data_IF_483072628638
#
_entry.id   IF_483072628638
#
_cell.length_a   1.000
_cell.length_b   1.000
_cell.length_c   1.000
_cell.angle_alpha   90.00
_cell.angle_beta   90.00
_cell.angle_gamma   90.00
#
_symmetry.space_group_name_H-M   'P 1'
#
loop_
_entity.id
_entity.type
_entity.pdbx_description
1 polymer ?
#
# COMPACT_ATOMS: atom_id res chain seq x y z
N UNK A 1 -23.75 0.70 23.07
CA UNK A 1 -22.84 1.73 24.13
C UNK A 1 -21.19 1.97 23.64
N UNK A 2 -20.99 3.38 23.09
CA UNK A 2 -19.77 3.95 22.46
C UNK A 2 -18.77 3.63 23.45
N UNK A 3 -17.81 3.27 22.67
CA UNK A 3 -16.39 2.86 22.74
C UNK A 3 -15.27 4.23 23.08
N UNK A 4 -15.75 4.88 22.62
CA UNK A 4 -15.10 5.92 22.94
C UNK A 4 -15.81 7.16 23.33
N UNK A 5 -15.25 8.24 24.32
CA UNK A 5 -15.70 9.77 24.82
C UNK A 5 -16.64 10.12 23.46
N UNK A 6 -17.86 10.36 23.46
CA UNK A 6 -18.72 11.12 22.28
C UNK A 6 -18.78 12.56 22.36
N UNK A 7 -18.10 12.99 23.58
CA UNK A 7 -17.85 14.52 24.44
C UNK A 7 -16.66 15.11 23.40
N UNK A 8 -15.54 14.30 22.61
CA UNK A 8 -14.74 14.70 21.84
C UNK A 8 -15.16 14.29 20.58
N UNK A 9 -15.29 15.62 19.94
CA UNK A 9 -15.89 14.98 18.30
C UNK A 9 -15.30 14.43 17.42
N UNK A 10 -13.95 14.54 17.45
CA UNK A 10 -13.24 13.31 16.70
C UNK A 10 -13.65 11.82 16.69
N UNK A 11 -13.65 11.66 18.18
CA UNK A 11 -13.93 10.28 18.97
C UNK A 11 -15.60 10.17 18.13
N UNK A 12 -16.19 10.96 18.41
CA UNK A 12 -17.56 10.39 17.95
C UNK A 12 -17.61 10.34 16.39
N UNK A 13 -17.16 11.22 15.60
CA UNK A 13 -17.20 10.93 14.25
C UNK A 13 -16.28 9.69 13.65
N UNK A 14 -15.38 9.43 14.48
CA UNK A 14 -14.61 8.52 14.28
C UNK A 14 -15.38 6.81 14.26
N UNK A 15 -16.12 6.79 15.60
CA UNK A 15 -17.42 5.45 15.79
C UNK A 15 -18.27 5.59 14.93
N UNK A 16 -18.63 6.51 14.48
CA UNK A 16 -19.96 6.77 13.43
C UNK A 16 -19.21 6.26 11.64
N UNK A 17 -17.97 6.39 11.77
CA UNK A 17 -17.68 6.02 10.38
C UNK A 17 -17.01 4.64 10.87
N UNK A 18 -16.89 4.03 11.58
CA UNK A 18 -16.68 2.71 11.76
C UNK A 18 -17.69 2.18 12.20
N UNK A 19 -18.92 2.29 11.83
CA UNK A 19 -19.80 1.37 11.28
C UNK A 19 -20.57 1.44 10.28
N UNK A 20 -19.74 2.35 8.92
CA UNK A 20 -19.88 2.22 7.98
C UNK A 20 -19.21 1.35 7.35
N UNK A 21 -19.32 0.26 5.87
CA UNK A 21 -18.95 -0.09 5.47
C UNK A 21 -18.07 0.76 4.30
N UNK A 22 -16.58 0.78 4.00
CA UNK A 22 -15.71 1.80 3.40
C UNK A 22 -14.51 1.22 2.90
N UNK A 23 -14.60 -0.10 2.29
CA UNK A 23 -13.36 -0.59 1.95
C UNK A 23 -12.89 0.08 0.62
N UNK A 24 -11.66 0.30 0.01
CA UNK A 24 -11.66 0.65 -1.41
C UNK A 24 -12.52 -0.22 -2.50
N UNK A 25 -13.39 0.22 -3.63
CA UNK A 25 -14.37 0.43 -4.50
C UNK A 25 -15.89 0.16 -4.02
N UNK A 26 -16.05 0.47 -2.48
CA UNK A 26 -16.97 0.15 -1.69
C UNK A 26 -17.48 1.20 -0.99
N UNK A 27 -17.10 2.94 -1.53
CA UNK A 27 -17.07 4.05 -0.55
C UNK A 27 -18.38 4.93 -0.79
N UNK A 28 -19.17 4.11 -1.83
CA UNK A 28 -20.90 4.93 -1.44
C UNK A 28 -21.51 5.49 -0.07
N UNK A 29 -21.14 4.34 0.35
CA UNK A 29 -22.08 4.29 1.94
C UNK A 29 -21.62 5.58 2.87
N UNK A 30 -20.05 6.16 2.96
CA UNK A 30 -18.95 6.69 3.75
C UNK A 30 -19.48 7.78 2.72
N UNK A 31 -19.36 7.70 1.63
CA UNK A 31 -19.76 9.31 0.47
C UNK A 31 -20.97 9.83 0.89
N UNK A 32 -22.26 8.93 1.52
CA UNK A 32 -23.65 9.45 1.42
C UNK A 32 -23.52 10.07 2.58
N UNK A 33 -23.09 9.34 3.19
CA UNK A 33 -22.59 10.23 4.83
C UNK A 33 -22.20 11.52 5.08
N UNK A 34 -21.11 11.50 4.42
CA UNK A 34 -20.27 12.78 4.39
C UNK A 34 -21.08 13.71 3.49
N UNK A 35 -21.78 13.54 2.31
CA UNK A 35 -22.62 14.41 1.84
C UNK A 35 -23.75 14.66 2.48
N UNK A 36 -24.55 13.91 3.32
CA UNK A 36 -25.83 14.09 4.11
C UNK A 36 -24.62 14.80 5.57
N UNK A 37 -24.09 14.78 6.01
CA UNK A 37 -23.49 15.86 7.16
C UNK A 37 -23.17 17.36 6.64
N UNK A 38 -23.01 17.10 5.32
CA UNK A 38 -23.14 18.81 4.39
C UNK A 38 -24.41 19.20 4.58
N UNK A 39 -24.94 18.23 3.79
CA UNK A 39 -26.49 19.02 4.10
C UNK A 39 -27.44 19.57 5.64
N UNK A 40 -26.85 18.06 6.80
CA UNK A 40 -27.44 18.96 7.69
C UNK A 40 -26.65 20.30 8.12
N UNK A 41 -25.57 20.49 7.85
CA UNK A 41 -25.24 21.59 8.49
C UNK A 41 -25.07 22.65 7.56
N UNK A 42 -25.82 22.42 6.36
CA UNK A 42 -26.21 23.80 5.28
C UNK A 42 -24.64 24.30 4.52
N UNK A 43 -23.90 23.13 4.44
CA UNK A 43 -22.64 23.65 3.61
C UNK A 43 -23.06 23.75 2.24
N UNK A 44 -22.15 24.21 1.44
CA UNK A 44 -22.26 23.75 0.14
C UNK A 44 -20.70 22.90 -0.34
N UNK A 45 -21.46 22.17 -0.74
CA UNK A 45 -20.74 20.54 -1.45
C UNK A 45 -20.66 20.53 -2.94
N UNK A 46 -19.61 19.63 -3.33
CA UNK A 46 -19.72 18.78 -4.84
C UNK A 46 -19.07 17.42 -4.29
N UNK A 47 -19.89 16.65 -4.56
CA UNK A 47 -20.00 14.87 -5.04
C UNK A 47 -19.62 15.01 -6.33
N UNK A 48 -18.72 14.37 -6.71
CA UNK A 48 -17.91 13.82 -8.20
C UNK A 48 -18.60 12.13 -8.34
N UNK A 49 -18.27 11.64 -9.70
CA UNK A 49 -18.89 10.52 -9.93
C UNK A 49 -17.78 9.19 -9.49
N UNK A 50 -17.31 9.82 -8.90
CA UNK A 50 -16.16 8.93 -8.13
C UNK A 50 -16.20 9.00 -6.98
N UNK A 51 -17.29 9.78 -6.31
CA UNK A 51 -17.42 8.99 -4.55
C UNK A 51 -16.43 10.37 -4.03
N UNK A 52 -15.68 11.32 -4.49
CA UNK A 52 -14.88 12.06 -3.76
C UNK A 52 -16.12 13.20 -3.47
N UNK A 53 -15.87 13.56 -1.97
CA UNK A 53 -16.70 14.95 -1.60
C UNK A 53 -15.95 15.66 -1.26
N UNK A 54 -16.43 17.07 -2.10
CA UNK A 54 -16.11 18.14 -1.43
C UNK A 54 -16.55 19.14 -0.63
N UNK A 55 -16.23 19.47 0.69
CA UNK A 55 -17.23 20.73 1.61
C UNK A 55 -16.99 22.16 1.67
N UNK A 56 -17.35 22.80 1.48
CA UNK A 56 -16.61 24.26 1.96
C UNK A 56 -17.32 24.68 2.68
N UNK A 57 -16.52 25.58 3.43
CA UNK A 57 -16.76 25.92 5.29
C UNK A 57 -16.13 27.66 4.52
N UNK A 58 -16.85 28.19 4.94
CA UNK A 58 -16.75 30.21 4.70
C UNK A 58 -16.04 30.39 5.97
N UNK A 59 -15.30 31.30 5.75
CA UNK A 59 -13.77 31.54 6.54
C UNK A 59 -14.91 32.64 7.95
N UNK A 60 -14.29 32.60 9.11
CA UNK A 60 -15.06 33.23 10.53
C UNK A 60 -14.56 34.48 10.08
N UNK A 61 -15.75 35.45 10.96
CA UNK A 61 -15.06 36.70 11.11
C UNK A 61 -13.82 37.25 11.36
N UNK A 62 -13.50 38.10 10.36
CA UNK A 62 -12.42 38.62 10.36
C UNK A 62 -10.89 38.20 9.67
N UNK A 63 -10.95 36.64 9.09
CA UNK A 63 -10.80 35.35 8.24
C UNK A 63 -10.62 36.06 7.15
N UNK A 64 -11.45 36.62 6.36
CA UNK A 64 -12.18 36.31 5.10
C UNK A 64 -10.81 36.46 4.31
N UNK A 65 -10.15 37.64 4.23
CA UNK A 65 -8.97 38.26 3.27
C UNK A 65 -7.64 37.16 3.64
N UNK A 66 -7.82 36.06 4.41
CA UNK A 66 -6.93 35.07 4.54
C UNK A 66 -6.98 33.95 3.20
N UNK A 67 -5.81 33.40 2.91
CA UNK A 67 -5.50 32.40 1.64
C UNK A 67 -6.64 31.26 2.08
N UNK A 68 -7.32 30.62 1.16
CA UNK A 68 -8.10 29.41 1.69
C UNK A 68 -7.39 28.34 1.43
N UNK A 69 -7.30 27.38 2.43
CA UNK A 69 -6.68 26.27 3.43
C UNK A 69 -8.40 24.82 3.01
N UNK A 70 -7.28 24.20 2.17
CA UNK A 70 -7.33 22.72 1.92
C UNK A 70 -7.20 21.63 3.04
N UNK A 71 -7.95 20.91 3.57
CA UNK A 71 -8.18 19.99 4.38
C UNK A 71 -8.03 18.67 3.40
N UNK A 72 -7.02 17.49 3.32
CA UNK A 72 -8.02 16.41 2.21
C UNK A 72 -7.37 15.14 3.62
N UNK A 73 -8.62 14.16 3.61
CA UNK A 73 -8.21 12.86 4.06
C UNK A 73 -9.12 11.56 3.17
N UNK A 74 -8.68 10.57 3.23
CA UNK A 74 -8.84 9.17 1.92
C UNK A 74 -10.29 8.97 3.37
N UNK A 75 -11.00 8.65 2.53
CA UNK A 75 -12.38 7.83 3.19
C UNK A 75 -12.29 6.31 3.04
N UNK A 76 -11.81 5.58 2.23
CA UNK A 76 -11.51 4.47 2.15
C UNK A 76 -10.29 3.67 2.76
N UNK A 77 -10.42 2.55 3.45
CA UNK A 77 -9.35 1.84 4.03
C UNK A 77 -9.41 0.53 3.47
N UNK A 78 -7.79 -0.49 3.71
CA UNK A 78 -7.51 -1.12 3.86
C UNK A 78 -8.60 -2.61 4.49
N UNK A 79 -9.04 -3.52 3.51
CA UNK A 79 -9.71 -4.52 3.90
C UNK A 79 -9.33 -6.26 4.34
N UNK A 80 -8.57 -6.18 5.73
CA UNK A 80 -8.06 -7.62 5.71
C UNK A 80 -8.23 -8.01 7.37
N UNK A 81 -8.61 -9.26 7.45
CA UNK A 81 -9.09 -9.91 8.64
C UNK A 81 -8.20 -11.33 8.85
N UNK A 82 -8.03 -11.62 10.57
CA UNK A 82 -7.99 -12.56 10.45
C UNK A 82 -8.48 -13.96 9.80
N UNK A 83 -7.63 -14.80 9.88
CA UNK A 83 -9.10 -16.18 9.10
C UNK A 83 -9.54 -16.66 9.19
N UNK A 84 -9.77 -16.85 10.90
CA UNK A 84 -10.43 -16.91 11.71
C UNK A 84 -11.87 -16.40 12.04
N UNK A 85 -11.93 -15.31 11.59
CA UNK A 85 -12.65 -14.01 11.50
C UNK A 85 -13.87 -14.21 10.82
N UNK A 86 -14.86 -14.87 10.90
CA UNK A 86 -16.01 -14.05 10.55
C UNK A 86 -16.56 -12.76 10.29
N UNK A 87 -16.32 -11.90 8.97
CA UNK A 87 -16.43 -10.69 9.00
C UNK A 87 -16.65 -10.57 7.54
N UNK A 88 -17.65 -8.84 6.90
CA UNK A 88 -17.92 -9.00 5.98
C UNK A 88 -17.65 -7.56 5.54
N UNK A 89 -16.61 -7.15 5.01
CA UNK A 89 -16.51 -5.57 4.77
C UNK A 89 -17.39 -4.69 4.06
N UNK A 90 -18.03 -5.90 3.48
CA UNK A 90 -19.45 -4.90 2.51
C UNK A 90 -20.48 -4.64 3.81
N UNK A 91 -20.92 -5.34 4.30
CA UNK A 91 -22.16 -5.26 5.12
C UNK A 91 -21.56 -4.87 6.80
N UNK A 92 -20.88 -5.34 7.29
CA UNK A 92 -20.60 -5.36 8.75
C UNK A 92 -19.71 -4.06 9.25
N UNK A 93 -19.98 -3.71 10.34
CA UNK A 93 -19.31 -2.53 11.14
C UNK A 93 -18.53 -3.41 11.57
N UNK A 94 -17.49 -2.67 11.96
CA UNK A 94 -15.44 -2.52 12.59
C UNK A 94 -16.01 -2.68 14.05
N UNK A 95 -15.88 -4.00 14.47
CA UNK A 95 -16.02 -4.27 16.01
C UNK A 95 -15.58 -3.51 17.11
N UNK A 96 -14.86 -2.14 17.40
CA UNK A 96 -14.06 -1.76 18.46
C UNK A 96 -13.79 -1.61 19.60
N UNK A 97 -13.02 -2.09 20.25
CA UNK A 97 -12.48 -2.21 21.57
C UNK A 97 -11.29 -0.96 21.74
N UNK A 98 -11.06 -1.06 22.95
CA UNK A 98 -9.98 -0.20 23.93
C UNK A 98 -9.28 -1.54 24.83
N UNK A 99 -7.68 -1.39 24.35
CA UNK A 99 -7.16 -2.28 25.35
C UNK A 99 -5.76 -1.66 25.52
N UNK A 100 -5.43 -1.86 26.74
CA UNK A 100 -3.80 -1.13 27.12
C UNK A 100 -3.52 0.57 26.70
N UNK A 101 -5.38 1.02 26.81
CA UNK A 101 -5.24 2.76 26.39
C UNK A 101 -5.13 2.52 24.88
N UNK A 102 -5.03 1.50 23.79
CA UNK A 102 -5.32 1.70 22.60
C UNK A 102 -6.33 1.18 21.66
N UNK A 103 -6.87 2.18 21.18
CA UNK A 103 -8.14 1.54 20.02
C UNK A 103 -7.54 1.06 19.04
N UNK A 104 -8.72 -0.40 18.86
CA UNK A 104 -8.33 -1.67 18.26
C UNK A 104 -9.78 -2.16 17.87
N UNK A 105 -9.70 -2.53 16.47
CA UNK A 105 -10.53 -3.51 15.84
C UNK A 105 -10.50 -5.43 15.97
N UNK A 106 -11.62 -5.73 16.04
CA UNK A 106 -11.79 -6.83 16.70
C UNK A 106 -11.38 -7.93 15.43
N UNK A 107 -9.80 -8.66 15.52
CA UNK A 107 -9.77 -9.40 13.83
C UNK A 107 -9.55 -8.93 12.95
N UNK A 108 -9.71 -7.36 12.73
CA UNK A 108 -9.69 -6.85 11.25
C UNK A 108 -9.14 -5.37 11.34
N UNK A 109 -8.63 -5.08 10.29
CA UNK A 109 -8.44 -3.80 10.21
C UNK A 109 -8.59 -2.00 10.70
N UNK A 110 -8.24 -1.97 11.09
CA UNK A 110 -8.92 -0.59 12.01
C UNK A 110 -9.89 0.42 11.58
N UNK A 111 -8.59 0.79 10.05
CA UNK A 111 -9.31 2.22 9.23
C UNK A 111 -9.16 3.45 9.82
N UNK A 112 -8.05 3.33 11.06
CA UNK A 112 -7.42 4.52 11.18
C UNK A 112 -6.86 5.39 10.44
N UNK A 113 -6.40 4.79 9.47
CA UNK A 113 -5.52 5.15 8.14
C UNK A 113 -6.75 5.01 7.09
N UNK A 114 -7.52 6.17 6.26
CA UNK A 114 -7.21 8.02 7.23
C UNK A 114 -8.16 8.20 7.98
N UNK A 115 -9.62 7.01 8.22
CA UNK A 115 -10.25 7.53 9.24
C UNK A 115 -10.64 8.62 9.71
N UNK A 116 -9.14 9.13 10.68
CA UNK A 116 -9.17 9.63 11.83
C UNK A 116 -8.67 11.07 11.49
N UNK A 117 -7.95 11.27 9.90
CA UNK A 117 -8.27 12.30 9.15
C UNK A 117 -10.15 13.16 8.70
N UNK A 118 -10.43 11.81 7.91
CA UNK A 118 -11.68 12.16 7.86
C UNK A 118 -12.28 12.30 9.20
N UNK A 119 -12.00 12.20 10.64
CA UNK A 119 -13.16 12.48 11.41
C UNK A 119 -12.52 13.88 11.90
N UNK A 120 -11.10 13.99 11.88
CA UNK A 120 -10.28 15.86 12.51
C UNK A 120 -11.25 16.49 11.22
N UNK A 121 -11.54 16.13 10.15
CA UNK A 121 -12.61 17.53 8.89
C UNK A 121 -13.86 17.65 9.58
N UNK A 122 -14.21 16.90 9.83
CA UNK A 122 -15.72 16.84 10.19
C UNK A 122 -15.94 17.31 11.46
N UNK A 123 -15.17 16.85 12.64
CA UNK A 123 -14.83 17.80 13.66
C UNK A 123 -14.79 19.33 13.72
N UNK A 124 -13.82 19.54 12.65
CA UNK A 124 -13.67 21.13 12.28
C UNK A 124 -14.80 21.63 11.92
N UNK A 125 -15.25 21.43 10.77
CA UNK A 125 -16.42 21.73 10.26
C UNK A 125 -17.69 21.50 11.02
N UNK A 126 -18.09 20.98 12.11
CA UNK A 126 -19.30 21.08 13.13
C UNK A 126 -18.78 21.94 13.95
N UNK A 127 -17.71 22.71 14.93
CA UNK A 127 -17.34 23.22 15.74
C UNK A 127 -17.49 25.26 15.13
N UNK A 128 -18.33 25.50 15.39
CA UNK A 128 -18.87 27.44 15.07
C UNK A 128 -17.58 27.86 16.16
N UNK A 129 -16.59 27.44 17.13
CA UNK A 129 -16.40 28.34 18.26
C UNK A 129 -14.92 28.56 17.36
N UNK A 130 -14.23 27.54 16.37
CA UNK A 130 -12.86 27.75 15.71
C UNK A 130 -13.25 28.86 14.99
N UNK A 131 -11.88 29.52 14.78
CA UNK A 131 -11.47 30.54 13.84
C UNK A 131 -10.57 30.18 12.72
N UNK A 132 -11.12 30.58 11.23
CA UNK A 132 -10.44 29.89 10.16
C UNK A 132 -10.61 31.07 9.03
N UNK A 133 -10.05 30.95 8.13
CA UNK A 133 -10.11 31.11 6.79
C UNK A 133 -11.18 30.32 5.81
N UNK A 134 -11.29 30.96 4.26
CA UNK A 134 -12.47 29.64 4.16
C UNK A 134 -11.43 28.40 3.80
N UNK A 135 -12.83 27.32 4.04
CA UNK A 135 -11.72 26.06 3.88
C UNK A 135 -12.44 25.12 2.50
N UNK A 136 -11.70 24.63 2.40
CA UNK A 136 -11.89 23.58 1.07
C UNK A 136 -11.57 21.86 1.94
N UNK A 137 -12.88 21.08 2.24
CA UNK A 137 -12.14 19.79 2.98
C UNK A 137 -12.52 18.70 2.01
N UNK A 138 -11.70 18.27 1.43
CA UNK A 138 -11.64 17.17 0.48
C UNK A 138 -11.47 16.08 1.29
N UNK A 139 -12.65 14.82 0.61
CA UNK A 139 -12.81 13.82 1.21
C UNK A 139 -12.34 12.79 0.07
N UNK A 140 -11.21 12.16 -0.34
CA UNK A 140 -10.67 11.19 -1.22
C UNK A 140 -11.25 9.66 -1.04
N UNK A 141 -11.48 9.37 -2.08
CA UNK A 141 -11.69 7.62 -2.42
C UNK A 141 -10.82 7.11 -2.95
N UNK A 142 -10.52 5.26 -3.18
CA UNK A 142 -9.44 4.68 -3.40
C UNK A 142 -8.36 5.05 -3.52
N UNK A 143 -7.64 5.53 -2.32
CA UNK A 143 -6.47 5.90 -1.83
C UNK A 143 -5.25 4.72 -1.95
N UNK A 144 -5.63 3.93 -1.05
CA UNK A 144 -5.42 2.92 -1.05
C UNK A 144 -5.53 1.50 -2.27
N UNK A 145 -5.44 2.16 -3.30
CA UNK A 145 -5.32 1.33 -4.79
C UNK A 145 -4.51 2.50 -5.75
N UNK A 146 -4.11 3.52 -5.04
CA UNK A 146 -3.22 3.79 -6.43
C UNK A 146 -3.74 5.24 -6.56
N UNK A 147 -4.68 6.34 -5.30
CA UNK A 147 -4.89 7.54 -5.63
C UNK A 147 -6.07 7.66 -6.23
N UNK A 148 -6.59 6.76 -6.91
CA UNK A 148 -7.43 6.84 -8.08
C UNK A 148 -8.33 7.83 -7.89
N UNK A 149 -9.53 7.92 -6.57
CA UNK A 149 -9.99 8.86 -6.85
C UNK A 149 -9.23 10.54 -6.79
N UNK A 150 -8.33 10.95 -6.15
CA UNK A 150 -7.47 11.96 -5.88
C UNK A 150 -7.13 12.24 -7.83
N UNK A 151 -6.68 11.55 -8.54
CA UNK A 151 -6.23 11.76 -9.72
C UNK A 151 -7.57 12.48 -10.40
N UNK A 152 -8.65 12.01 -10.41
CA UNK A 152 -9.89 12.26 -11.01
C UNK A 152 -9.86 13.83 -10.45
N UNK A 153 -10.05 13.97 -9.09
CA UNK A 153 -10.05 15.77 -9.20
C UNK A 153 -10.22 16.77 -9.89
N UNK A 154 -11.42 17.67 -10.07
CA UNK A 154 -11.44 18.51 -11.50
C UNK A 154 -10.53 19.98 -10.32
N UNK A 155 -9.63 20.36 -11.65
CA UNK A 155 -8.90 21.80 -10.50
C UNK A 155 -10.31 22.90 -10.27
N UNK A 156 -11.35 22.81 -11.01
CA UNK A 156 -12.48 23.67 -11.17
C UNK A 156 -13.01 23.50 -9.60
N UNK A 157 -12.81 22.80 -8.97
CA UNK A 157 -12.99 22.31 -7.65
C UNK A 157 -12.75 23.69 -6.26
N UNK A 158 -11.95 24.13 -6.45
CA UNK A 158 -9.97 24.29 -5.82
C UNK A 158 -10.14 25.41 -6.06
N UNK A 159 -10.36 26.47 -5.11
CA UNK A 159 -9.51 27.76 -5.22
C UNK A 159 -8.21 27.78 -3.96
N UNK A 160 -8.33 27.06 -3.19
CA UNK A 160 -6.82 26.71 -2.44
C UNK A 160 -5.59 26.80 -3.22
N UNK A 161 -4.65 27.18 -2.32
CA UNK A 161 -3.09 27.14 -2.72
C UNK A 161 -2.48 26.93 -1.93
N UNK A 162 -2.81 26.42 -0.89
CA UNK A 162 -1.96 25.90 0.43
C UNK A 162 -3.04 24.70 0.74
N UNK A 163 -2.51 23.31 1.13
CA UNK A 163 -2.86 22.36 1.28
C UNK A 163 -2.69 21.32 2.67
N UNK A 164 -2.95 20.53 3.52
CA UNK A 164 -2.59 19.97 4.63
C UNK A 164 -3.60 18.83 4.49
N UNK A 165 -2.37 17.25 4.18
CA UNK A 165 -3.27 16.38 4.14
C UNK A 165 -3.01 15.50 5.62
N UNK A 166 -4.45 15.15 5.90
CA UNK A 166 -4.10 14.51 7.30
C UNK A 166 -3.53 13.30 7.28
N UNK A 167 -3.47 12.34 5.98
CA UNK A 167 -3.21 11.35 5.54
C UNK A 167 -0.95 11.10 6.07
N UNK A 168 -1.01 11.12 7.29
CA UNK A 168 0.69 11.74 7.51
C UNK A 168 1.15 10.55 9.03
N UNK A 169 2.19 9.90 8.88
CA UNK A 169 2.52 9.34 10.08
C UNK A 169 3.81 10.45 10.84
N UNK A 170 3.50 10.06 12.44
CA UNK A 170 4.19 10.67 13.47
C UNK A 170 3.47 11.93 14.07
N UNK A 171 3.40 11.79 15.63
CA UNK A 171 2.82 12.97 16.17
C UNK A 171 3.39 14.29 16.01
N UNK A 172 4.50 14.55 15.83
CA UNK A 172 4.82 15.96 15.32
C UNK A 172 5.90 16.06 14.57
N UNK A 173 5.77 15.62 13.21
CA UNK A 173 6.43 15.60 12.04
C UNK A 173 5.34 16.37 10.98
N UNK A 174 5.54 16.99 10.04
CA UNK A 174 5.37 17.37 8.71
C UNK A 174 5.85 17.32 7.67
N UNK A 175 5.77 16.55 6.96
CA UNK A 175 5.84 15.76 5.39
C UNK A 175 5.74 16.93 4.58
N UNK A 176 6.65 17.61 4.17
CA UNK A 176 6.20 18.61 2.48
C UNK A 176 6.77 18.38 1.75
N UNK A 177 7.31 16.96 0.99
CA UNK A 177 7.49 16.42 -0.11
C UNK A 177 7.32 15.15 0.02
N UNK A 178 6.82 14.52 -1.14
CA UNK A 178 7.06 13.64 -1.31
C UNK A 178 7.81 12.67 -2.72
N UNK A 179 7.80 11.50 -2.70
CA UNK A 179 8.35 11.00 -4.17
C UNK A 179 7.63 10.13 -4.90
N UNK A 180 7.57 10.52 -6.00
CA UNK A 180 6.27 9.79 -6.81
C UNK A 180 6.82 8.52 -7.15
N UNK A 181 5.70 7.40 -7.17
CA UNK A 181 5.67 6.44 -8.25
C UNK A 181 5.68 5.99 -9.91
N UNK A 182 6.60 5.23 -10.00
CA UNK A 182 5.92 4.82 -11.26
C UNK A 182 5.97 3.23 -11.37
N UNK A 183 4.67 2.92 -12.60
CA UNK A 183 4.57 1.28 -12.48
C UNK A 183 4.86 0.74 -14.13
N UNK A 184 5.97 0.12 -13.86
CA UNK A 184 6.14 -0.96 -15.12
C UNK A 184 5.55 -2.41 -15.56
N UNK A 185 4.20 -2.66 -16.20
CA UNK A 185 4.60 -3.63 -16.58
C UNK A 185 5.29 -4.47 -17.95
N UNK A 186 5.73 -5.32 -17.35
CA UNK A 186 6.34 -6.49 -18.52
C UNK A 186 5.87 -7.72 -18.83
N UNK A 187 5.09 -7.92 -19.97
CA UNK A 187 4.73 -9.01 -20.21
C UNK A 187 4.84 -9.85 -21.07
N UNK A 188 5.53 -10.83 -21.42
CA UNK A 188 6.38 -12.15 -22.33
C UNK A 188 5.25 -13.35 -22.64
N UNK A 189 5.09 -13.06 -23.73
CA UNK A 189 4.59 -14.38 -24.59
C UNK A 189 5.51 -15.25 -24.72
N UNK A 190 5.07 -16.45 -23.86
CA UNK A 190 5.72 -17.71 -24.16
C UNK A 190 5.74 -18.94 -24.82
N UNK A 191 5.94 -19.76 -25.39
CA UNK A 191 5.79 -20.75 -26.08
C UNK A 191 6.68 -22.20 -25.15
N UNK A 192 5.60 -23.15 -25.06
CA UNK A 192 6.22 -24.26 -24.23
C UNK A 192 6.21 -25.82 -24.90
N UNK A 193 6.83 -26.54 -24.36
CA UNK A 193 7.12 -27.81 -24.94
C UNK A 193 7.04 -29.10 -24.11
N UNK A 194 6.72 -30.16 -24.61
CA UNK A 194 6.76 -31.27 -23.54
C UNK A 194 8.24 -31.64 -23.34
N UNK A 195 8.34 -31.80 -22.39
CA UNK A 195 9.82 -32.40 -21.96
C UNK A 195 10.33 -33.43 -20.99
N UNK A 196 10.36 -34.44 -20.52
CA UNK A 196 10.51 -35.66 -19.89
C UNK A 196 12.11 -35.38 -18.96
N UNK A 197 12.23 -34.40 -18.01
CA UNK A 197 13.03 -34.46 -17.46
C UNK A 197 12.74 -34.34 -16.02
N UNK A 198 13.70 -34.89 -15.08
CA UNK A 198 13.48 -34.89 -13.59
C UNK A 198 13.31 -33.17 -13.02
N UNK A 199 12.27 -32.81 -12.18
CA UNK A 199 11.59 -31.74 -12.12
C UNK A 199 12.13 -30.97 -10.72
N UNK A 200 12.18 -30.07 -10.27
CA UNK A 200 12.86 -29.16 -9.60
C UNK A 200 12.02 -28.25 -8.96
N UNK A 201 12.20 -28.03 -7.72
CA UNK A 201 11.34 -26.67 -6.60
C UNK A 201 12.38 -25.90 -6.20
N UNK A 202 12.43 -25.05 -6.67
CA UNK A 202 13.00 -23.95 -5.43
C UNK A 202 12.49 -22.73 -5.01
N UNK A 203 12.77 -22.66 -3.86
CA UNK A 203 11.83 -21.43 -2.81
C UNK A 203 12.79 -20.89 -2.20
N UNK A 204 12.63 -19.52 -2.27
CA UNK A 204 13.18 -18.64 -1.37
C UNK A 204 12.15 -17.93 -0.29
N UNK A 205 12.53 -17.92 0.89
CA UNK A 205 11.29 -17.75 1.66
C UNK A 205 12.20 -16.93 3.27
N UNK A 206 11.24 -16.46 4.18
CA UNK A 206 11.84 -16.22 5.26
C UNK A 206 12.83 -15.01 5.63
N UNK A 207 12.21 -13.77 4.51
CA UNK A 207 12.62 -12.58 4.89
C UNK A 207 12.09 -11.81 5.03
N UNK A 208 12.39 -10.43 5.82
CA UNK A 208 11.54 -9.44 6.70
C UNK A 208 10.41 -8.65 6.13
N UNK A 209 10.75 -8.42 4.72
CA UNK A 209 9.96 -7.67 3.56
C UNK A 209 9.65 -6.11 4.36
N UNK A 210 8.68 -5.39 3.80
CA UNK A 210 8.18 -4.40 4.32
C UNK A 210 7.79 -3.30 2.83
N UNK A 211 7.50 -2.01 3.10
CA UNK A 211 7.05 -1.09 1.87
C UNK A 211 8.00 -0.31 1.27
N UNK A 212 8.26 -0.41 0.34
CA UNK A 212 9.28 -0.59 -1.16
C UNK A 212 9.40 0.75 -1.00
N UNK A 213 8.52 1.88 -0.46
CA UNK A 213 9.05 3.24 -0.19
C UNK A 213 9.75 3.52 0.81
N UNK A 214 8.86 3.16 2.30
CA UNK A 214 10.16 3.58 3.79
C UNK A 214 10.64 2.54 4.02
N UNK A 215 10.70 1.50 3.65
CA UNK A 215 12.27 0.40 3.62
C UNK A 215 13.04 0.25 2.90
N UNK A 216 13.08 0.91 1.90
CA UNK A 216 14.00 1.24 1.19
C UNK A 216 15.60 0.99 1.21
N UNK A 217 15.96 2.15 2.00
CA UNK A 217 17.22 2.49 2.85
C UNK A 217 17.66 1.17 3.61
N UNK A 218 16.93 0.13 3.93
CA UNK A 218 16.83 -0.64 5.04
C UNK A 218 17.38 -2.02 3.99
N UNK A 219 18.07 -1.58 3.06
CA UNK A 219 18.39 -2.80 2.25
C UNK A 219 17.87 -4.39 1.91
N UNK A 220 16.92 -4.04 2.25
CA UNK A 220 16.14 -5.74 2.56
C UNK A 220 16.06 -6.51 1.73
N UNK A 221 16.30 -7.96 1.88
CA UNK A 221 16.44 -9.07 0.97
C UNK A 221 14.98 -8.91 0.09
N UNK A 222 15.00 -9.02 -1.09
CA UNK A 222 14.04 -9.48 -2.21
C UNK A 222 13.86 -10.82 -2.67
N UNK A 223 13.45 -11.47 -2.55
CA UNK A 223 13.31 -12.88 -2.57
C UNK A 223 13.11 -13.09 -4.00
N UNK A 224 12.84 -12.31 -5.03
CA UNK A 224 12.40 -12.34 -6.59
C UNK A 224 14.05 -12.13 -7.12
N UNK A 225 14.41 -11.71 -6.50
CA UNK A 225 15.90 -11.09 -7.18
C UNK A 225 17.00 -11.68 -6.42
N UNK A 226 16.65 -12.74 -5.14
CA UNK A 226 17.52 -14.02 -4.72
C UNK A 226 17.07 -14.88 -5.69
N UNK A 227 16.15 -15.63 -5.65
CA UNK A 227 15.57 -16.45 -6.34
C UNK A 227 16.45 -16.53 -8.04
N UNK A 228 16.17 -15.67 -8.73
CA UNK A 228 16.56 -14.90 -9.86
C UNK A 228 18.36 -15.32 -9.65
N UNK A 229 19.38 -14.78 -9.09
CA UNK A 229 20.26 -15.32 -8.43
C UNK A 229 20.91 -16.89 -8.42
N UNK A 230 19.98 -17.42 -7.85
CA UNK A 230 20.22 -18.82 -7.65
C UNK A 230 19.96 -19.42 -8.79
N UNK A 231 18.92 -19.28 -9.47
CA UNK A 231 18.46 -19.83 -10.74
C UNK A 231 19.77 -19.59 -12.25
N UNK A 232 20.20 -18.48 -12.11
CA UNK A 232 21.33 -18.43 -13.15
C UNK A 232 22.52 -18.78 -12.56
N UNK A 233 22.93 -19.66 -11.55
CA UNK A 233 24.13 -19.86 -10.95
C UNK A 233 23.52 -21.94 -11.53
N UNK A 234 22.68 -21.93 -12.18
CA UNK A 234 21.67 -23.35 -12.32
C UNK A 234 22.28 -23.41 -14.05
N UNK A 235 23.08 -24.61 -14.25
CA UNK A 235 23.08 -25.22 -15.99
C UNK A 235 22.22 -25.77 -16.69
N UNK A 236 21.64 -25.35 -17.86
CA UNK A 236 20.81 -26.53 -18.53
C UNK A 236 19.23 -26.98 -17.62
N UNK A 237 18.47 -25.79 -17.03
CA UNK A 237 17.58 -25.72 -16.68
C UNK A 237 16.20 -25.10 -17.72
N UNK A 238 15.55 -25.20 -17.52
CA UNK A 238 14.71 -24.51 -18.46
C UNK A 238 13.26 -24.61 -17.21
N UNK A 239 12.76 -23.25 -17.01
CA UNK A 239 11.44 -23.06 -16.19
C UNK A 239 10.33 -23.30 -16.53
N UNK A 240 9.42 -24.31 -15.82
CA UNK A 240 8.35 -24.20 -15.56
C UNK A 240 7.14 -22.59 -15.32
N UNK A 241 7.32 -22.06 -14.21
CA UNK A 241 6.83 -21.74 -13.55
C UNK A 241 7.40 -20.70 -12.47
N UNK A 242 7.14 -19.37 -12.40
CA UNK A 242 7.78 -18.36 -11.21
C UNK A 242 6.65 -17.91 -10.69
N UNK A 243 6.71 -17.51 -9.62
CA UNK A 243 5.88 -16.83 -8.80
C UNK A 243 6.75 -15.75 -7.55
N UNK A 244 6.04 -14.78 -7.16
CA UNK A 244 6.30 -14.11 -6.09
C UNK A 244 6.34 -13.01 -6.50
N UNK A 245 6.19 -12.68 -4.97
CA UNK A 245 5.49 -10.75 -4.47
C UNK A 245 3.96 -11.02 -4.60
N UNK A 246 3.43 -10.62 -3.25
CA UNK A 246 1.62 -10.61 -3.11
C UNK A 246 1.34 -9.13 -2.95
N UNK A 247 1.76 -7.87 -3.11
CA UNK A 247 1.59 -6.68 -3.80
C UNK A 247 2.77 -5.89 -3.86
N UNK A 248 2.24 -4.80 -4.91
CA UNK A 248 3.44 -4.14 -5.76
C UNK A 248 4.10 -3.13 -4.86
N UNK A 249 3.59 -2.51 -3.62
CA UNK A 249 3.86 -1.56 -2.85
C UNK A 249 4.91 -2.40 -1.80
N UNK A 250 5.34 -3.75 -1.76
CA UNK A 250 5.84 -4.72 -1.03
C UNK A 250 7.04 -5.02 -1.43
N UNK A 251 8.38 -5.09 -0.72
CA UNK A 251 9.30 -5.72 -0.70
C UNK A 251 9.01 -7.41 -0.39
N UNK A 252 9.01 -8.27 -1.73
CA UNK A 252 8.34 -9.63 -1.90
C UNK A 252 9.69 -10.39 -0.56
N UNK A 253 8.52 -10.85 0.21
CA UNK A 253 9.27 -11.99 1.34
C UNK A 253 9.19 -13.66 0.73
N UNK A 254 8.62 -13.67 -0.23
CA UNK A 254 8.64 -15.18 -0.47
C UNK A 254 8.25 -15.39 -1.84
N UNK A 255 9.70 -16.13 -2.95
CA UNK A 255 8.97 -16.58 -4.33
C UNK A 255 9.73 -18.34 -4.17
N UNK A 256 9.05 -18.37 -5.48
CA UNK A 256 9.34 -19.83 -5.86
C UNK A 256 9.71 -19.68 -7.38
N UNK A 257 10.50 -20.91 -8.21
CA UNK A 257 10.40 -21.74 -9.18
C UNK A 257 10.26 -23.03 -9.29
N UNK A 258 9.54 -23.47 -10.24
CA UNK A 258 9.79 -24.87 -10.52
C UNK A 258 10.56 -24.81 -12.23
N UNK A 259 10.96 -25.47 -12.15
CA UNK A 259 12.39 -26.07 -13.85
C UNK A 259 12.01 -27.13 -13.64
N UNK A 260 13.00 -27.92 -14.83
CA UNK A 260 13.10 -29.08 -14.83
C UNK A 260 14.85 -28.75 -15.93
N UNK A 261 15.54 -30.22 -14.98
CA UNK A 261 17.15 -30.09 -15.56
C UNK A 261 17.46 -31.46 -15.77
N UNK A 262 18.16 -31.99 -16.28
CA UNK A 262 19.07 -33.11 -16.48
C UNK A 262 20.01 -33.49 -15.53
N UNK A 263 20.67 -32.17 -15.08
CA UNK A 263 21.92 -32.06 -14.32
C UNK A 263 21.13 -32.14 -12.89
N UNK A 264 21.60 -32.40 -11.84
CA UNK A 264 21.40 -32.15 -10.15
C UNK A 264 21.30 -30.80 -10.26
N UNK A 265 20.98 -30.29 -9.52
CA UNK A 265 21.11 -28.65 -9.30
C UNK A 265 21.79 -29.02 -7.93
N UNK A 266 23.09 -27.89 -7.86
CA UNK A 266 23.64 -27.82 -6.57
C UNK A 266 23.50 -26.20 -5.89
N UNK A 267 23.06 -25.93 -5.00
CA UNK A 267 22.95 -24.40 -4.74
C UNK A 267 23.69 -24.29 -3.92
N UNK A 268 24.69 -25.10 -3.00
CA UNK A 268 25.29 -25.12 -1.77
C UNK A 268 26.45 -23.93 -1.40
N UNK A 269 27.01 -23.57 -2.65
CA UNK A 269 27.71 -22.46 -3.24
C UNK A 269 27.02 -21.00 -2.82
N UNK A 270 26.01 -20.97 -3.78
CA UNK A 270 25.36 -19.86 -3.70
C UNK A 270 24.55 -19.43 -2.83
N UNK A 271 24.33 -20.85 -1.79
CA UNK A 271 23.22 -20.45 -0.92
C UNK A 271 24.40 -19.86 0.51
N UNK A 272 25.26 -20.34 0.76
CA UNK A 272 26.44 -20.03 1.39
C UNK A 272 27.04 -18.35 1.04
N UNK A 273 26.74 -18.01 0.13
CA UNK A 273 27.54 -16.82 -0.34
C UNK A 273 26.17 -15.77 0.03
N UNK A 274 25.03 -16.38 -0.22
CA UNK A 274 23.98 -15.23 -0.23
C UNK A 274 23.85 -15.20 1.45
N UNK A 275 24.21 -16.30 2.24
CA UNK A 275 23.68 -16.15 3.98
C UNK A 275 24.88 -15.10 4.17
N UNK A 276 26.09 -14.82 3.93
CA UNK A 276 27.40 -14.17 4.27
C UNK A 276 27.05 -13.35 3.85
N UNK A 277 26.17 -12.91 2.63
CA UNK A 277 25.90 -11.38 2.08
C UNK A 277 25.19 -10.53 3.02
N UNK A 278 23.90 -11.29 3.50
CA UNK A 278 22.68 -10.97 4.58
C UNK A 278 22.57 -11.67 5.74
N UNK A 279 23.50 -12.06 6.29
CA UNK A 279 23.60 -11.92 7.34
C UNK A 279 24.63 -10.82 7.94
N UNK A 280 25.26 -9.84 7.11
CA UNK A 280 26.37 -9.06 7.34
C UNK A 280 25.09 -7.97 7.31
N UNK A 281 24.43 -8.07 6.73
CA UNK A 281 22.95 -7.24 6.76
C UNK A 281 22.22 -7.10 7.79
N UNK A 282 21.95 -8.16 8.65
CA UNK A 282 21.06 -8.38 10.23
C UNK A 282 19.70 -9.10 9.56
N UNK A 283 19.36 -9.52 8.27
CA UNK A 283 18.51 -9.89 7.58
C UNK A 283 17.84 -10.93 6.72
N UNK A 284 17.94 -12.16 7.62
CA UNK A 284 18.21 -13.71 7.14
C UNK A 284 17.89 -14.86 7.55
N UNK A 285 17.27 -15.76 6.80
CA UNK A 285 16.32 -16.64 7.10
C UNK A 285 16.72 -17.55 6.12
N UNK A 286 17.40 -18.46 5.54
CA UNK A 286 16.93 -18.70 3.47
C UNK A 286 17.34 -20.33 3.94
N UNK A 287 15.64 -20.86 3.92
CA UNK A 287 15.59 -22.12 4.43
C UNK A 287 16.16 -22.99 3.24
N UNK A 288 16.80 -24.03 3.42
CA UNK A 288 17.66 -25.20 2.52
C UNK A 288 16.53 -26.00 1.69
N UNK A 289 15.02 -25.64 1.62
CA UNK A 289 14.34 -26.99 1.22
C UNK A 289 14.21 -26.71 -0.51
N UNK A 290 15.14 -27.54 -0.93
CA UNK A 290 15.58 -28.03 -2.70
C UNK A 290 14.05 -29.44 -2.20
N UNK A 291 12.81 -28.87 -2.26
CA UNK A 291 11.88 -30.45 -2.68
C UNK A 291 12.31 -31.05 -3.96
N UNK A 292 12.69 -32.09 -4.19
CA UNK A 292 12.68 -33.14 -5.18
C UNK A 292 11.34 -33.29 -5.52
N UNK A 293 10.44 -33.36 -6.57
CA UNK A 293 9.67 -33.80 -6.82
C UNK A 293 9.71 -34.68 -8.22
N UNK A 294 9.63 -36.20 -8.01
CA UNK A 294 9.82 -37.27 -8.82
C UNK A 294 8.33 -37.26 -9.57
N UNK A 295 7.69 -36.42 -10.43
CA UNK A 295 6.63 -36.31 -11.03
C UNK A 295 6.99 -36.04 -12.38
N UNK A 296 6.19 -37.16 -13.31
CA UNK A 296 6.39 -36.58 -14.54
C UNK A 296 5.66 -35.14 -15.05
N UNK A 297 6.04 -34.17 -15.33
CA UNK A 297 4.90 -32.90 -15.30
C UNK A 297 5.33 -32.96 -16.93
N UNK A 298 4.59 -32.34 -17.43
CA UNK A 298 4.46 -32.10 -18.99
C UNK A 298 4.57 -30.41 -18.86
N UNK A 299 5.58 -29.78 -19.47
CA UNK A 299 6.51 -28.33 -19.67
C UNK A 299 6.57 -28.23 -20.92
N UNK A 300 6.02 -27.06 -21.22
CA UNK A 300 5.92 -26.43 -23.01
C UNK A 300 7.08 -25.42 -23.23
N UNK A 301 7.85 -25.70 -23.98
CA UNK A 301 8.90 -24.83 -24.68
C UNK A 301 9.15 -24.10 -25.66
N UNK A 302 9.12 -22.79 -25.50
CA UNK A 302 9.05 -21.94 -26.76
C UNK A 302 10.03 -21.99 -28.04
N UNK A 303 9.88 -22.19 -29.61
CA UNK A 303 10.60 -22.85 -30.51
C UNK A 303 11.11 -21.44 -31.34
N UNK A 304 11.23 -20.18 -30.88
CA UNK A 304 12.46 -19.31 -31.28
C UNK A 304 12.52 -18.08 -30.12
N UNK A 305 13.69 -18.15 -29.69
CA UNK A 305 15.00 -17.14 -29.48
C UNK A 305 16.32 -17.56 -28.81
N UNK A 306 17.32 -17.66 -29.34
CA UNK A 306 18.61 -17.68 -28.71
C UNK A 306 18.20 -17.80 -27.15
N UNK A 307 18.57 -18.44 -25.67
CA UNK A 307 18.70 -18.20 -24.43
C UNK A 307 18.91 -16.61 -23.91
N UNK A 308 17.48 -15.73 -24.05
CA UNK A 308 17.62 -15.01 -23.02
C UNK A 308 16.64 -15.04 -21.93
N UNK A 309 17.53 -15.41 -20.73
CA UNK A 309 17.56 -14.80 -19.34
C UNK A 309 17.12 -13.57 -19.49
N UNK A 310 16.03 -13.08 -19.03
CA UNK A 310 15.45 -11.80 -18.75
C UNK A 310 16.82 -11.70 -17.41
N UNK A 311 17.79 -10.47 -18.13
CA UNK A 311 18.83 -10.04 -17.50
C UNK A 311 18.32 -8.99 -16.85
N UNK A 312 17.62 -9.37 -16.02
CA UNK A 312 17.03 -8.01 -15.19
C UNK A 312 18.31 -6.96 -14.42
N UNK A 313 19.64 -7.15 -14.62
CA UNK A 313 20.52 -5.35 -14.33
C UNK A 313 20.59 -5.29 -15.72
N UNK A 314 19.84 -5.61 -16.42
CA UNK A 314 19.87 -4.59 -18.02
C UNK A 314 18.46 -3.98 -18.30
N UNK A 315 17.35 -4.09 -17.09
CA UNK A 315 16.06 -3.02 -16.77
C UNK A 315 16.87 -1.64 -15.69
N UNK A 316 16.61 -0.67 -16.41
CA UNK A 316 17.22 0.18 -15.44
C UNK A 316 16.27 0.51 -14.87
N UNK A 317 16.28 -0.29 -13.33
CA UNK A 317 15.60 0.10 -11.74
C UNK A 317 15.86 1.72 -11.76
N UNK A 318 15.78 2.60 -12.47
CA UNK A 318 15.57 3.98 -11.71
C UNK A 318 15.02 3.68 -10.16
N UNK A 319 16.25 3.31 -9.38
CA UNK A 319 16.11 3.50 -7.72
C UNK A 319 16.03 5.44 -7.75
N UNK A 320 15.09 6.17 -6.96
CA UNK A 320 15.38 7.46 -6.79
C UNK A 320 16.77 7.62 -6.16
N UNK A 321 17.83 8.06 -6.51
CA UNK A 321 18.34 8.72 -6.31
C UNK A 321 18.26 9.63 -4.86
N UNK A 322 18.29 8.78 -3.72
CA UNK A 322 18.01 10.01 -2.35
C UNK A 322 19.36 11.04 -2.95
N UNK A 323 18.53 12.10 -3.42
CA UNK A 323 19.71 13.12 -2.91
C UNK A 323 19.78 13.71 -1.59
N UNK A 324 20.42 13.45 -0.97
CA UNK A 324 20.69 13.97 0.45
C UNK A 324 21.18 15.36 0.47
N UNK A 325 19.75 16.34 0.69
CA UNK A 325 19.82 17.91 0.63
C UNK A 325 20.57 17.99 1.86
N UNK A 326 21.36 18.02 2.36
CA UNK A 326 22.49 19.06 3.30
C UNK A 326 21.72 19.88 3.81
N UNK A 327 20.56 20.30 4.67
CA UNK A 327 20.13 21.71 5.22
C UNK A 327 21.25 22.47 5.43
N UNK A 328 21.29 23.87 4.85
CA UNK A 328 21.87 24.64 4.99
C UNK A 328 20.90 25.27 6.38
N UNK A 329 21.77 25.88 7.22
CA UNK A 329 21.20 26.45 8.45
C UNK A 329 21.06 27.99 7.77
N UNK A 330 19.99 28.17 7.60
CA UNK A 330 19.64 30.31 7.46
C UNK A 330 19.69 30.68 9.21
N UNK A 331 20.70 31.51 9.12
CA UNK A 331 20.98 32.78 10.22
C UNK A 331 19.68 33.55 11.12
#
# INVERSE_FOLDING_TARGET
>A
MSVLDENVAIFKYFEEISKIPHGSFHEEKIADYVENFAKEHNFKYVRDNMNNVIIYKNATPGYENHDTVMLQAHMDMVCEKNKDVDFDFETDALNLYIEDGWLKAKGTTLGADDGFGVSYMLAILSDDTLKHPNLECVFTVQEEVGLLGSINLKKEYFNAKKMIGLDGGGEISTCTTTSGGRYAYVDKTCAFEEVNKPTYKLIVKGLDGGHSGACIDQEKGNSIKILFRVLQTLKDIQIVSVNGGLKENAIPREAEATFVSDIKPNIEQITADLKTEFEFRNHFLLCNNLLLFNSSLHVFRNNSVDGYILDISQVPLFLPRYVRSYGIPIP
#
